data_IF_516351844715
#
_entry.id   IF_516351844715
#
_cell.length_a   1.000
_cell.length_b   1.000
_cell.length_c   1.000
_cell.angle_alpha   90.00
_cell.angle_beta   90.00
_cell.angle_gamma   90.00
#
_symmetry.space_group_name_H-M   'P 1'
#
loop_
_entity.id
_entity.type
_entity.pdbx_description
1 polymer ?
#
# COMPACT_ATOMS: atom_id res chain seq x y z
N UNK A 1 38.05 1.47 20.55
CA UNK A 1 37.58 1.57 22.08
C UNK A 1 37.79 0.57 22.78
N UNK A 2 38.49 -0.22 23.56
CA UNK A 2 38.79 -1.33 24.23
C UNK A 2 37.79 -2.08 24.56
N UNK A 3 37.98 -3.26 23.87
CA UNK A 3 37.14 -4.79 24.85
C UNK A 3 37.83 -5.13 26.11
N UNK A 4 37.52 -4.77 27.06
CA UNK A 4 37.55 -5.33 28.22
C UNK A 4 37.75 -7.13 28.44
N UNK A 5 38.76 -7.75 28.22
CA UNK A 5 38.44 -9.19 28.85
C UNK A 5 38.39 -9.32 30.28
N UNK A 6 36.91 -10.49 30.54
CA UNK A 6 36.88 -10.63 31.63
C UNK A 6 37.18 -12.08 31.51
N UNK A 7 38.46 -12.51 32.64
CA UNK A 7 39.10 -13.99 32.97
C UNK A 7 38.40 -14.20 34.22
N UNK A 8 38.16 -15.73 33.86
CA UNK A 8 37.70 -16.59 34.54
C UNK A 8 37.58 -16.03 35.77
N UNK A 9 36.85 -16.87 37.08
CA UNK A 9 36.84 -17.15 38.07
C UNK A 9 36.34 -18.45 38.19
N UNK A 10 36.99 -19.34 39.15
CA UNK A 10 37.32 -20.43 39.26
C UNK A 10 36.09 -21.34 39.75
N UNK A 11 36.25 -23.04 39.74
CA UNK A 11 35.68 -24.29 39.92
C UNK A 11 34.93 -24.78 41.00
N UNK A 12 34.03 -24.89 41.44
CA UNK A 12 33.62 -26.44 42.03
C UNK A 12 32.45 -26.36 42.67
N UNK A 13 31.55 -27.37 42.35
CA UNK A 13 31.02 -28.55 43.38
C UNK A 13 30.12 -28.91 42.03
N UNK A 14 29.56 -30.49 42.61
CA UNK A 14 28.74 -31.31 41.70
C UNK A 14 27.41 -31.08 42.56
N UNK A 15 26.32 -30.90 42.01
CA UNK A 15 25.14 -31.54 42.07
C UNK A 15 23.84 -31.66 40.93
N UNK A 16 23.39 -32.67 40.82
CA UNK A 16 22.21 -32.68 39.52
C UNK A 16 20.84 -32.06 39.73
N UNK A 17 20.58 -31.92 38.52
CA UNK A 17 18.83 -31.29 38.17
C UNK A 17 19.22 -29.98 38.18
N UNK A 18 18.77 -29.59 36.85
CA UNK A 18 17.50 -28.94 36.74
C UNK A 18 17.22 -28.49 34.96
N UNK A 19 16.46 -29.08 34.62
CA UNK A 19 15.66 -28.59 33.23
C UNK A 19 16.42 -27.48 32.27
N UNK A 20 17.00 -27.73 31.62
CA UNK A 20 17.24 -26.41 30.46
C UNK A 20 15.81 -25.80 30.09
N UNK A 21 15.57 -24.91 30.65
CA UNK A 21 14.20 -23.94 30.15
C UNK A 21 14.81 -22.99 29.09
N UNK A 22 14.61 -23.60 27.86
CA UNK A 22 15.16 -22.83 26.58
C UNK A 22 13.99 -22.60 25.67
N UNK A 23 13.60 -21.66 26.64
CA UNK A 23 12.13 -20.61 25.97
C UNK A 23 12.59 -19.82 24.61
N UNK A 24 12.42 -21.02 23.70
CA UNK A 24 12.37 -19.78 22.41
C UNK A 24 11.37 -19.13 22.02
N UNK A 25 11.42 -17.89 22.82
CA UNK A 25 10.57 -16.53 22.52
C UNK A 25 11.67 -16.30 21.51
N UNK A 26 11.48 -16.75 20.53
CA UNK A 26 11.91 -16.53 19.04
C UNK A 26 10.81 -15.40 18.77
N UNK A 27 10.62 -14.45 19.06
CA UNK A 27 9.61 -13.70 18.32
C UNK A 27 10.89 -12.91 17.43
N UNK A 28 10.27 -13.73 16.49
CA UNK A 28 10.57 -13.62 14.90
C UNK A 28 9.86 -12.34 14.75
N UNK A 29 9.99 -11.14 14.86
CA UNK A 29 9.96 -9.98 14.17
C UNK A 29 10.15 -9.93 12.33
N UNK A 30 8.70 -10.73 11.78
CA UNK A 30 9.44 -11.10 10.70
C UNK A 30 9.19 -9.15 10.02
N UNK A 31 10.45 -9.32 9.13
CA UNK A 31 10.28 -8.08 8.73
C UNK A 31 9.18 -7.86 7.90
N UNK A 32 8.33 -7.48 7.73
CA UNK A 32 7.58 -6.53 6.99
C UNK A 32 7.88 -6.26 6.02
N UNK A 33 8.40 -7.01 4.46
CA UNK A 33 9.18 -6.28 3.47
C UNK A 33 7.72 -5.69 2.91
N UNK A 34 7.62 -4.25 2.89
CA UNK A 34 6.32 -3.62 2.27
C UNK A 34 6.52 -3.58 0.64
N UNK A 35 5.93 -4.69 0.06
CA UNK A 35 6.04 -5.03 -1.52
C UNK A 35 5.09 -3.58 -2.22
N UNK A 36 5.74 -2.58 -2.64
CA UNK A 36 5.09 -1.85 -3.64
C UNK A 36 4.52 -2.37 -4.61
N UNK A 37 3.03 -2.50 -5.23
CA UNK A 37 2.53 -2.61 -6.03
C UNK A 37 2.53 -2.14 -7.19
N UNK A 38 3.57 -1.89 -8.60
CA UNK A 38 2.68 -0.66 -9.45
C UNK A 38 2.35 -1.09 -10.94
N UNK A 39 1.34 -1.05 -11.22
CA UNK A 39 0.74 -1.16 -12.55
C UNK A 39 0.69 0.01 -13.35
N UNK A 40 0.84 -0.41 -14.40
CA UNK A 40 1.60 0.92 -15.81
C UNK A 40 0.26 0.79 -16.78
N UNK A 41 -0.48 2.17 -16.67
CA UNK A 41 -1.58 1.78 -17.40
C UNK A 41 -1.31 2.57 -18.76
N UNK A 42 -1.68 2.16 -20.08
CA UNK A 42 -1.46 2.23 -21.34
C UNK A 42 -2.45 3.10 -22.08
N UNK A 43 -2.16 4.92 -22.01
CA UNK A 43 -2.27 5.72 -22.47
C UNK A 43 -2.77 5.88 -23.59
N UNK A 44 -1.99 5.03 -24.82
CA UNK A 44 -1.73 4.85 -26.30
C UNK A 44 -3.35 5.07 -26.93
N UNK A 45 -3.74 6.25 -27.66
CA UNK A 45 -4.77 6.25 -28.39
C UNK A 45 -5.94 6.69 -27.50
N UNK A 46 -5.95 7.37 -26.49
CA UNK A 46 -6.61 7.86 -25.73
C UNK A 46 -6.67 9.05 -25.60
N UNK A 47 -8.20 10.30 -26.06
CA UNK A 47 -7.40 11.52 -25.91
C UNK A 47 -8.36 11.71 -24.43
N UNK A 48 -7.70 12.23 -23.63
CA UNK A 48 -8.17 12.68 -21.86
C UNK A 48 -9.17 13.48 -22.52
N UNK A 49 -9.12 14.51 -23.07
CA UNK A 49 -9.65 16.00 -23.03
C UNK A 49 -11.23 15.62 -24.04
N UNK A 50 -11.58 14.08 -24.09
CA UNK A 50 -12.36 13.86 -25.05
C UNK A 50 -13.36 12.75 -23.52
N UNK A 51 -14.46 13.03 -23.48
CA UNK A 51 -15.22 12.47 -23.12
C UNK A 51 -15.24 11.34 -22.76
N UNK A 52 -15.36 10.47 -24.32
CA UNK A 52 -15.06 9.06 -24.33
C UNK A 52 -13.69 8.73 -23.91
N UNK A 53 -12.57 9.44 -24.18
CA UNK A 53 -11.36 8.58 -23.54
C UNK A 53 -11.16 9.22 -22.35
N UNK A 54 -11.50 10.00 -21.75
CA UNK A 54 -11.58 9.97 -20.20
C UNK A 54 -12.43 9.10 -19.17
N UNK A 55 -13.39 8.72 -19.71
CA UNK A 55 -14.22 7.27 -19.35
C UNK A 55 -13.52 5.93 -19.76
N UNK A 56 -12.86 6.40 -21.01
CA UNK A 56 -11.88 4.51 -21.46
C UNK A 56 -11.09 4.93 -20.37
N UNK A 57 -9.87 5.28 -20.22
CA UNK A 57 -8.68 5.40 -19.04
C UNK A 57 -9.42 5.52 -17.37
N UNK A 58 -10.66 6.42 -17.16
CA UNK A 58 -10.87 5.81 -15.96
C UNK A 58 -11.36 4.28 -15.62
N UNK A 59 -12.23 3.80 -16.67
CA UNK A 59 -12.13 2.58 -16.33
C UNK A 59 -10.80 1.60 -16.13
N UNK A 60 -9.86 2.03 -16.70
CA UNK A 60 -8.16 1.10 -16.79
C UNK A 60 -7.91 1.40 -15.58
N UNK A 61 -7.93 2.62 -15.25
CA UNK A 61 -7.38 3.30 -13.64
C UNK A 61 -8.11 2.15 -12.64
N UNK A 62 -9.61 1.61 -12.69
CA UNK A 62 -9.84 1.44 -11.71
C UNK A 62 -9.96 -0.36 -11.92
N UNK A 63 -9.90 -0.62 -13.13
CA UNK A 63 -9.29 -2.04 -13.71
C UNK A 63 -7.94 -2.38 -12.99
N UNK A 64 -6.80 -1.85 -12.74
CA UNK A 64 -5.36 -1.40 -12.53
C UNK A 64 -5.22 -1.37 -10.91
N UNK A 65 -6.38 -0.59 -10.44
CA UNK A 65 -6.38 -0.19 -9.08
C UNK A 65 -6.94 -2.01 -8.31
N UNK A 66 -7.81 -2.32 -9.39
CA UNK A 66 -8.53 -3.42 -8.63
C UNK A 66 -7.54 -4.82 -9.03
N UNK A 67 -6.62 -4.77 -9.69
CA UNK A 67 -5.94 -5.98 -9.99
C UNK A 67 -4.71 -5.98 -9.19
N UNK A 68 -3.84 -5.02 -9.01
CA UNK A 68 -2.87 -4.04 -7.73
C UNK A 68 -3.56 -4.78 -6.44
N UNK A 69 -4.84 -4.00 -6.04
CA UNK A 69 -5.02 -4.83 -4.80
C UNK A 69 -5.72 -6.03 -4.72
N UNK A 70 -5.81 -7.17 -5.71
CA UNK A 70 -6.14 -8.41 -5.92
C UNK A 70 -5.80 -9.54 -6.01
N UNK A 71 -4.57 -9.54 -7.09
CA UNK A 71 -3.31 -9.83 -7.52
C UNK A 71 -2.42 -9.67 -6.19
N UNK A 72 -1.81 -8.50 -6.51
CA UNK A 72 -0.16 -8.12 -5.67
C UNK A 72 -0.01 -8.67 -4.37
N UNK A 73 -1.14 -8.76 -3.52
CA UNK A 73 -1.47 -8.84 -2.04
C UNK A 73 -1.09 -10.57 -1.88
N UNK A 74 -1.63 -11.38 -2.44
CA UNK A 74 -1.99 -12.46 -2.41
C UNK A 74 -0.64 -13.65 -2.04
N UNK A 75 0.63 -13.61 -1.75
CA UNK A 75 1.46 -13.77 -2.10
C UNK A 75 1.53 -14.74 -0.41
N UNK A 76 0.73 -14.56 0.60
CA UNK A 76 0.14 -15.42 1.86
C UNK A 76 -1.56 -15.70 2.10
N UNK A 77 -1.45 -16.58 2.33
CA UNK A 77 -3.34 -16.86 2.23
C UNK A 77 -3.70 -16.26 3.94
N UNK A 78 -3.22 -14.58 4.17
CA UNK A 78 -4.02 -13.89 4.94
C UNK A 78 -4.99 -13.20 4.08
N UNK A 79 -5.78 -12.43 4.49
CA UNK A 79 -6.58 -11.81 4.18
C UNK A 79 -6.16 -10.74 3.73
N UNK A 80 -6.35 -9.49 2.80
CA UNK A 80 -5.79 -8.60 2.32
C UNK A 80 -6.85 -7.37 3.80
N UNK A 81 -6.27 -7.30 4.65
CA UNK A 81 -7.29 -6.14 5.55
C UNK A 81 -8.29 -5.29 5.29
N UNK A 82 -7.64 -4.26 4.36
CA UNK A 82 -7.86 -3.53 3.93
C UNK A 82 -8.27 -3.25 1.73
N UNK A 83 -9.11 -4.10 1.46
CA UNK A 83 -8.95 -4.16 -0.23
C UNK A 83 -9.63 -2.96 -0.83
N UNK A 84 -10.73 -2.11 -0.34
CA UNK A 84 -11.44 -0.91 -0.56
C UNK A 84 -10.53 0.34 -0.13
N UNK A 85 -9.91 0.25 1.33
CA UNK A 85 -8.49 1.36 1.39
C UNK A 85 -7.85 1.31 0.06
N UNK A 86 -6.94 -0.18 -0.30
CA UNK A 86 -6.49 -0.05 -1.11
C UNK A 86 -6.93 0.44 -2.36
N UNK A 87 -7.65 0.17 -3.00
CA UNK A 87 -8.39 0.37 -4.03
C UNK A 87 -8.83 2.10 -4.19
N UNK A 88 -9.04 2.49 -3.30
CA UNK A 88 -9.51 4.01 -3.22
C UNK A 88 -7.92 4.61 -3.17
N UNK A 89 -6.50 4.26 -2.99
CA UNK A 89 -5.33 4.77 -2.77
C UNK A 89 -4.91 4.62 -3.62
N UNK A 90 -5.31 3.41 -4.46
CA UNK A 90 -4.71 3.19 -5.89
C UNK A 90 -5.03 4.12 -6.63
N UNK A 91 -6.64 3.54 -7.10
CA UNK A 91 -7.60 4.75 -7.97
C UNK A 91 -7.01 6.45 -7.68
N UNK A 92 -7.36 6.70 -6.21
CA UNK A 92 -6.47 8.36 -6.01
C UNK A 92 -5.52 8.89 -6.93
N UNK A 93 -4.82 7.82 -6.07
CA UNK A 93 -2.89 8.49 -6.75
C UNK A 93 -3.03 8.34 -8.46
N UNK A 94 -3.33 7.28 -9.13
CA UNK A 94 -3.71 7.45 -10.23
C UNK A 94 -4.36 8.29 -10.95
N UNK A 95 -5.18 8.60 -10.52
CA UNK A 95 -6.33 9.93 -10.69
C UNK A 95 -5.49 11.27 -10.54
N UNK A 96 -4.92 11.43 -9.47
CA UNK A 96 -4.09 12.82 -9.36
C UNK A 96 -2.66 12.46 -10.47
N UNK A 97 -2.26 11.63 -10.54
CA UNK A 97 -1.04 11.50 -11.65
C UNK A 97 -1.42 11.91 -13.29
N UNK A 98 -2.55 11.34 -13.67
CA UNK A 98 -3.26 12.05 -14.90
C UNK A 98 -3.47 13.48 -14.68
N UNK A 99 -4.06 13.73 -13.86
CA UNK A 99 -4.37 15.37 -13.55
C UNK A 99 -5.12 15.98 -14.43
N UNK A 100 -6.46 15.22 -15.32
CA UNK A 100 -7.12 15.47 -16.13
C UNK A 100 -8.62 16.25 -15.05
N UNK A 101 -9.10 17.39 -15.70
CA UNK A 101 -10.87 17.55 -14.96
C UNK A 101 -11.74 16.15 -15.36
N UNK A 102 -12.19 16.11 -16.88
CA UNK A 102 -12.65 15.09 -17.02
C UNK A 102 -12.61 13.67 -16.10
N UNK A 103 -11.34 13.34 -15.87
CA UNK A 103 -10.77 12.10 -15.03
C UNK A 103 -11.16 12.51 -14.05
N UNK A 104 -10.90 13.74 -13.14
CA UNK A 104 -11.54 14.21 -11.52
C UNK A 104 -12.89 13.88 -11.51
N UNK A 105 -13.72 14.90 -12.78
CA UNK A 105 -15.30 14.84 -12.65
C UNK A 105 -15.91 13.27 -12.61
N UNK A 106 -15.27 12.05 -13.14
CA UNK A 106 -15.43 10.83 -13.14
C UNK A 106 -15.50 9.86 -12.41
N UNK A 107 -14.06 10.07 -11.41
CA UNK A 107 -13.57 10.27 -9.71
C UNK A 107 -14.63 10.52 -8.67
N UNK A 108 -15.15 11.68 -8.71
CA UNK A 108 -16.17 12.81 -7.96
C UNK A 108 -17.80 11.98 -7.83
N UNK A 109 -17.70 11.37 -9.12
CA UNK A 109 -19.25 10.41 -9.00
C UNK A 109 -19.12 9.09 -7.97
N UNK A 110 -18.09 8.99 -7.66
CA UNK A 110 -18.72 7.67 -6.63
C UNK A 110 -17.67 8.15 -5.57
N UNK A 111 -17.10 9.38 -5.20
CA UNK A 111 -16.11 9.90 -4.18
C UNK A 111 -16.16 10.81 -3.85
N UNK A 112 -16.03 11.44 -3.09
CA UNK A 112 -16.01 12.66 -1.70
C UNK A 112 -14.99 14.09 -2.06
N UNK A 113 -14.95 14.90 -2.29
CA UNK A 113 -14.46 16.33 -2.23
C UNK A 113 -13.20 15.40 -1.58
N UNK A 114 -13.39 15.56 -0.04
CA UNK A 114 -12.59 15.19 1.27
C UNK A 114 -11.45 14.28 0.84
N UNK A 115 -12.17 12.63 -0.23
CA UNK A 115 -11.21 11.89 -0.57
C UNK A 115 -10.31 12.43 -1.62
N UNK A 116 -10.72 13.06 -2.79
CA UNK A 116 -10.68 13.54 -4.04
C UNK A 116 -9.06 14.29 -3.08
N UNK A 117 -9.22 15.36 -2.10
CA UNK A 117 -7.78 16.23 -1.19
C UNK A 117 -7.45 15.45 -0.60
N UNK A 118 -7.70 14.28 -0.16
CA UNK A 118 -6.36 13.66 0.22
C UNK A 118 -5.18 12.73 -0.82
N UNK A 119 -5.60 12.72 -1.81
CA UNK A 119 -5.32 12.67 -3.16
C UNK A 119 -4.31 13.67 -3.55
N UNK A 120 -4.82 14.83 -2.76
CA UNK A 120 -4.29 15.93 -4.25
C UNK A 120 -4.68 15.93 -5.12
N UNK A 121 -6.14 15.36 -5.36
CA UNK A 121 -6.36 15.75 -6.83
C UNK A 121 -6.69 17.08 -7.19
N UNK A 122 -6.79 18.18 -8.29
CA UNK A 122 -7.26 19.77 -8.03
C UNK A 122 -8.98 19.07 -8.69
N UNK A 123 -9.83 19.97 -7.79
CA UNK A 123 -11.02 19.79 -7.45
C UNK A 123 -11.88 21.00 -8.73
N UNK A 124 -12.02 20.66 -9.96
CA UNK A 124 -12.88 21.97 -10.72
C UNK A 124 -13.41 23.16 -9.99
N UNK A 125 -13.29 24.30 -9.69
CA UNK A 125 -14.18 25.14 -9.08
C UNK A 125 -15.24 25.47 -9.36
N UNK A 126 -15.96 24.67 -10.80
CA UNK A 126 -17.55 24.60 -10.70
C UNK A 126 -18.18 23.32 -10.30
N UNK A 127 -17.30 22.58 -9.59
CA UNK A 127 -18.38 21.22 -8.87
C UNK A 127 -18.16 21.55 -7.28
N UNK A 128 -16.78 22.53 -6.68
CA UNK A 128 -16.92 22.52 -5.46
C UNK A 128 -17.58 23.87 -5.37
N UNK A 129 -18.42 24.46 -5.86
CA UNK A 129 -19.69 25.60 -5.61
C UNK A 129 -20.96 25.38 -5.30
N UNK A 130 -21.02 24.05 -5.55
CA UNK A 130 -22.40 23.06 -5.73
C UNK A 130 -22.62 22.55 -3.80
#
# INVERSE_FOLDING_TARGET
>A
MYIKSAHSCATFAAGALAVCAATLTGNAAAKEFGVQVAIRVDMRGIDVRQPAGAHELYRRLEHAANVACTYGNRVDLKPAENLDGCRDDALGSAVHSVNSPLVTQLYLENHTLRQAAAHGIQVPKQVASK
#
